data_IF_116490340446
#
_entry.id   IF_116490340446
#
_cell.length_a   1.000
_cell.length_b   1.000
_cell.length_c   1.000
_cell.angle_alpha   90.00
_cell.angle_beta   90.00
_cell.angle_gamma   90.00
#
_symmetry.space_group_name_H-M   'P 1'
#
loop_
_entity.id
_entity.type
_entity.pdbx_description
1 polymer ?
#
# COMPACT_ATOMS: atom_id res chain seq x y z
N UNK A 1 33.27 78.90 51.79
CA UNK A 1 32.33 78.96 52.87
C UNK A 1 30.95 78.10 52.28
N UNK A 2 31.47 76.71 52.61
CA UNK A 2 30.78 75.50 52.25
C UNK A 2 29.88 75.15 53.13
N UNK A 3 28.83 74.72 52.66
CA UNK A 3 27.81 74.07 53.28
C UNK A 3 27.55 72.53 52.75
N UNK A 4 27.90 71.61 53.84
CA UNK A 4 27.70 70.26 53.69
C UNK A 4 26.07 69.78 54.17
N UNK A 5 25.65 69.35 53.37
CA UNK A 5 24.31 68.29 53.65
C UNK A 5 24.68 66.92 53.41
N UNK A 6 24.46 66.05 54.69
CA UNK A 6 23.95 65.37 54.90
C UNK A 6 22.58 64.60 55.12
N UNK A 7 22.39 63.93 53.98
CA UNK A 7 21.40 62.79 53.34
C UNK A 7 21.43 61.69 54.20
N UNK A 8 20.19 61.20 55.25
CA UNK A 8 20.52 60.27 56.11
C UNK A 8 19.27 58.85 55.25
N UNK A 9 20.06 57.97 54.72
CA UNK A 9 19.03 56.99 53.77
C UNK A 9 18.43 56.21 54.97
N UNK A 10 17.66 55.45 55.11
CA UNK A 10 16.44 55.06 55.77
C UNK A 10 16.62 53.88 54.67
N UNK A 11 17.05 53.05 54.82
CA UNK A 11 17.07 51.15 54.55
C UNK A 11 15.64 50.74 55.20
N UNK A 12 14.74 50.85 53.83
CA UNK A 12 13.08 49.97 53.82
C UNK A 12 13.61 48.90 53.86
N UNK A 13 13.57 47.32 54.68
CA UNK A 13 13.85 46.16 54.37
C UNK A 13 12.56 45.60 53.84
N UNK A 14 11.96 44.90 52.66
CA UNK A 14 11.39 44.62 52.13
C UNK A 14 11.77 42.77 52.30
N UNK A 15 10.49 42.17 52.67
CA UNK A 15 10.42 40.26 53.32
C UNK A 15 10.83 40.20 51.84
N UNK A 16 12.02 39.44 51.91
CA UNK A 16 11.64 38.45 50.46
C UNK A 16 10.82 37.43 50.02
N UNK A 17 9.89 37.63 49.20
CA UNK A 17 9.42 36.30 48.74
C UNK A 17 10.00 35.93 47.92
N UNK A 18 10.61 34.41 48.67
CA UNK A 18 10.65 33.00 48.20
C UNK A 18 9.83 32.47 47.14
N UNK A 19 10.11 32.97 45.88
CA UNK A 19 9.25 32.38 44.89
C UNK A 19 9.20 31.36 44.74
N UNK A 20 9.13 29.66 45.17
CA UNK A 20 9.42 29.22 44.91
C UNK A 20 9.26 28.58 43.72
N UNK A 21 9.38 28.67 42.40
CA UNK A 21 9.66 27.93 41.22
C UNK A 21 9.67 26.58 40.49
N UNK A 22 8.62 25.93 41.43
CA UNK A 22 8.47 24.66 40.98
C UNK A 22 8.82 24.48 39.43
N UNK A 23 9.74 24.12 39.24
CA UNK A 23 10.90 23.56 38.07
C UNK A 23 9.93 22.76 37.91
N UNK A 24 9.06 22.55 36.61
CA UNK A 24 8.42 21.93 35.79
C UNK A 24 9.87 20.85 35.01
N UNK A 25 9.84 19.13 36.17
CA UNK A 25 10.91 18.55 35.50
C UNK A 25 10.73 18.06 34.75
N UNK A 26 10.76 18.80 33.26
CA UNK A 26 10.78 17.99 31.90
C UNK A 26 10.94 16.94 31.42
N UNK A 27 9.67 16.30 31.68
CA UNK A 27 10.12 14.62 31.49
C UNK A 27 10.66 14.64 29.99
N UNK A 28 11.73 13.37 30.11
CA UNK A 28 12.94 12.82 28.85
C UNK A 28 11.70 12.85 27.72
N UNK A 29 11.68 13.22 26.85
CA UNK A 29 11.08 12.75 25.35
C UNK A 29 11.68 11.27 25.12
N UNK A 30 11.04 10.17 24.89
CA UNK A 30 11.21 9.16 24.60
C UNK A 30 10.30 8.60 23.31
N UNK A 31 9.69 8.98 23.09
CA UNK A 31 8.51 8.98 21.34
C UNK A 31 9.10 9.87 20.34
N UNK A 32 8.78 9.73 18.96
CA UNK A 32 8.86 10.57 18.15
C UNK A 32 7.55 10.92 17.91
N UNK A 33 6.49 10.24 17.48
CA UNK A 33 5.07 10.64 17.04
C UNK A 33 4.23 9.46 18.30
N UNK A 34 3.25 10.43 18.64
CA UNK A 34 2.04 9.30 19.39
C UNK A 34 0.98 9.52 18.84
N UNK A 35 0.20 9.20 18.14
CA UNK A 35 -1.16 8.96 17.66
C UNK A 35 -2.14 8.86 18.28
N UNK A 36 -3.10 9.66 19.19
CA UNK A 36 -3.57 9.51 20.73
C UNK A 36 -5.06 9.55 20.09
N UNK A 37 -5.75 8.08 20.54
CA UNK A 37 -7.34 7.90 20.50
C UNK A 37 -8.09 7.43 19.15
N UNK A 38 -7.25 7.01 18.29
CA UNK A 38 -7.69 6.77 16.82
C UNK A 38 -8.59 4.80 17.35
N UNK A 39 -8.97 4.77 16.28
CA UNK A 39 -9.65 3.22 16.44
C UNK A 39 -8.66 2.21 15.03
N UNK A 40 -7.94 1.86 16.13
CA UNK A 40 -6.49 0.81 15.03
C UNK A 40 -7.38 -0.38 15.00
N UNK A 41 -7.05 -0.72 13.36
CA UNK A 41 -7.05 -1.93 13.04
C UNK A 41 -6.04 -2.74 12.59
N UNK A 42 -5.36 -3.46 13.19
CA UNK A 42 -4.40 -4.25 12.76
C UNK A 42 -4.56 -5.46 13.15
N UNK A 43 -5.01 -6.22 11.57
CA UNK A 43 -5.65 -7.85 11.67
C UNK A 43 -4.04 -8.60 12.13
N UNK A 44 -2.75 -8.22 11.95
CA UNK A 44 -1.70 -9.34 12.31
C UNK A 44 -1.96 -9.59 13.80
N UNK A 45 -2.33 -8.31 14.61
CA UNK A 45 -2.46 -8.51 16.15
C UNK A 45 -4.09 -8.46 16.80
N UNK A 46 -4.61 -8.73 15.78
CA UNK A 46 -5.95 -8.94 16.09
C UNK A 46 -6.47 -7.75 17.17
N UNK A 47 -5.87 -6.72 16.46
CA UNK A 47 -6.35 -5.24 17.45
C UNK A 47 -7.68 -4.71 16.15
N UNK A 48 -8.66 -4.43 16.78
CA UNK A 48 -10.71 -3.55 16.18
C UNK A 48 -10.51 -2.59 17.32
N UNK A 49 -9.76 -1.62 17.99
CA UNK A 49 -10.45 -0.51 19.32
C UNK A 49 -10.02 0.71 19.21
N UNK A 50 -10.06 1.12 20.03
CA UNK A 50 -9.71 2.26 20.14
C UNK A 50 -8.23 2.11 20.81
N UNK A 51 -7.04 2.70 20.76
CA UNK A 51 -5.72 2.63 20.99
C UNK A 51 -4.42 4.07 21.04
N UNK A 52 -3.82 3.85 21.21
CA UNK A 52 -3.00 5.04 20.88
C UNK A 52 -1.85 4.29 20.70
N UNK A 53 -0.43 4.47 19.51
CA UNK A 53 0.44 4.26 19.28
C UNK A 53 1.40 5.19 18.91
N UNK A 54 2.70 4.80 19.58
CA UNK A 54 3.81 5.80 19.60
C UNK A 54 5.04 4.67 19.04
N UNK A 55 6.16 5.76 18.32
CA UNK A 55 6.50 5.65 17.54
C UNK A 55 7.59 5.82 18.13
N UNK A 56 8.93 5.20 17.83
CA UNK A 56 10.51 5.35 18.08
C UNK A 56 10.73 7.00 17.57
N UNK A 57 12.20 7.94 18.24
CA UNK A 57 12.63 9.00 17.59
C UNK A 57 12.99 8.77 16.56
N UNK A 58 12.75 9.52 15.22
CA UNK A 58 13.24 9.48 14.21
C UNK A 58 14.76 9.66 14.35
N UNK A 59 15.85 9.35 13.86
CA UNK A 59 17.21 9.88 13.64
C UNK A 59 17.29 11.07 12.56
N UNK A 60 18.11 12.06 13.15
CA UNK A 60 18.56 13.48 12.02
C UNK A 60 18.63 12.54 10.26
N UNK A 61 18.05 13.83 9.63
CA UNK A 61 18.31 13.07 8.20
C UNK A 61 19.75 13.56 7.82
N UNK A 62 21.24 12.68 7.33
CA UNK A 62 21.88 13.12 6.91
C UNK A 62 21.86 12.88 5.51
N UNK A 63 21.95 13.59 4.73
CA UNK A 63 21.89 13.89 2.45
C UNK A 63 23.27 12.64 2.80
N UNK A 64 22.72 11.72 1.46
CA UNK A 64 23.77 10.88 1.28
C UNK A 64 23.83 9.58 1.96
N UNK A 65 23.41 9.34 3.01
CA UNK A 65 23.06 8.60 4.27
C UNK A 65 21.96 7.60 3.82
N UNK A 66 21.94 6.15 4.10
CA UNK A 66 20.45 5.79 4.60
C UNK A 66 19.82 6.21 5.90
N UNK A 67 18.91 6.29 6.01
CA UNK A 67 18.30 6.84 6.93
C UNK A 67 17.75 5.45 7.48
N UNK A 68 18.02 5.46 8.78
CA UNK A 68 17.17 4.07 9.46
C UNK A 68 15.94 4.37 10.00
N UNK A 69 14.89 3.24 9.51
CA UNK A 69 13.79 3.51 10.04
C UNK A 69 12.87 3.72 11.33
N UNK A 70 12.68 4.07 12.01
CA UNK A 70 11.96 4.12 13.44
C UNK A 70 11.12 3.34 12.97
N UNK A 71 10.78 2.19 14.32
CA UNK A 71 9.97 1.34 14.51
C UNK A 71 8.33 1.71 15.34
N UNK A 72 7.37 0.73 15.55
CA UNK A 72 6.63 1.11 16.44
C UNK A 72 7.18 0.85 17.48
N UNK A 73 7.02 1.40 18.82
CA UNK A 73 7.58 1.72 19.75
C UNK A 73 6.75 0.69 21.01
N UNK A 74 5.09 1.05 20.86
CA UNK A 74 4.01 0.46 21.34
C UNK A 74 2.72 0.95 21.09
N UNK A 75 1.84 0.10 21.13
CA UNK A 75 0.40 0.11 21.03
C UNK A 75 -0.10 -0.32 22.56
N UNK A 76 -0.84 0.91 22.90
CA UNK A 76 -0.87 1.16 23.79
C UNK A 76 -2.74 1.22 24.65
N UNK A 77 -3.56 1.15 25.45
CA UNK A 77 -4.93 1.78 25.66
C UNK A 77 -4.25 3.73 26.15
N UNK A 78 -3.61 3.78 26.82
CA UNK A 78 -3.22 5.06 27.12
C UNK A 78 -1.69 5.58 26.97
N UNK A 79 -0.87 6.46 26.33
CA UNK A 79 0.32 6.35 26.12
C UNK A 79 0.21 7.94 26.76
N UNK A 80 1.28 8.56 27.81
CA UNK A 80 1.63 9.43 28.25
C UNK A 80 1.93 10.36 26.84
N UNK A 81 1.47 11.61 26.23
CA UNK A 81 1.87 12.50 25.42
C UNK A 81 3.36 13.42 26.19
N UNK A 82 3.17 13.55 27.23
CA UNK A 82 4.33 14.52 27.33
C UNK A 82 6.05 13.72 27.13
N UNK A 83 5.80 12.23 26.98
CA UNK A 83 7.25 11.42 26.37
C UNK A 83 7.10 11.71 24.87
N UNK A 84 6.78 12.26 24.27
CA UNK A 84 6.18 12.36 22.49
C UNK A 84 7.28 13.89 22.27
N UNK A 85 7.61 13.65 21.06
CA UNK A 85 7.88 15.05 20.38
C UNK A 85 7.09 15.65 19.64
N UNK A 86 6.08 14.64 19.39
CA UNK A 86 4.76 15.13 18.33
C UNK A 86 3.85 14.26 18.45
N UNK A 87 2.43 14.78 18.90
CA UNK A 87 1.03 14.23 19.10
C UNK A 87 0.31 14.79 17.79
N UNK A 88 -0.38 13.20 17.61
CA UNK A 88 -1.10 13.25 16.70
C UNK A 88 -2.65 13.26 16.88
N UNK A 89 -3.89 13.87 17.16
CA UNK A 89 -4.49 13.43 17.71
C UNK A 89 -5.73 12.96 16.37
N UNK A 90 -6.07 11.64 16.84
CA UNK A 90 -6.69 10.76 15.41
C UNK A 90 -8.07 10.18 16.18
N UNK A 91 -8.88 10.94 16.87
CA UNK A 91 -10.59 10.47 18.00
C UNK A 91 -11.41 10.77 16.80
N UNK A 92 -11.72 9.96 17.00
CA UNK A 92 -13.21 9.47 15.84
C UNK A 92 -12.23 9.06 14.83
N UNK A 93 -11.19 8.66 14.13
CA UNK A 93 -10.77 8.43 12.83
C UNK A 93 -10.16 7.21 13.01
N UNK A 94 -9.81 6.01 12.26
CA UNK A 94 -9.35 5.03 12.21
C UNK A 94 -7.46 5.13 11.86
N UNK A 95 -7.24 4.01 12.51
CA UNK A 95 -5.28 3.94 12.26
C UNK A 95 -5.21 2.31 12.12
N UNK A 96 -4.47 2.62 10.76
CA UNK A 96 -3.82 1.28 10.23
C UNK A 96 -2.57 1.11 9.94
N UNK A 97 -2.03 0.15 9.86
CA UNK A 97 -0.63 -0.08 9.60
C UNK A 97 -0.88 0.13 7.93
N UNK A 98 0.24 1.19 7.42
CA UNK A 98 0.86 1.37 6.17
C UNK A 98 0.12 0.78 5.11
N UNK A 99 -0.40 1.38 4.45
CA UNK A 99 -1.09 0.72 3.29
C UNK A 99 -0.18 -0.55 2.33
N UNK A 100 -0.36 -1.46 1.84
CA UNK A 100 0.67 -1.89 0.65
C UNK A 100 -0.04 -2.51 -0.40
N UNK A 101 -0.20 -1.50 -1.62
CA UNK A 101 -0.10 -1.84 -2.72
C UNK A 101 0.15 -3.13 -3.48
N UNK A 102 0.03 -3.87 -4.17
CA UNK A 102 0.99 -4.97 -4.46
C UNK A 102 0.59 -5.23 -6.27
N UNK A 103 -0.19 -4.04 -6.90
CA UNK A 103 -0.34 -3.89 -8.19
C UNK A 103 -0.34 -2.54 -8.77
N UNK A 104 0.93 -2.31 -8.88
CA UNK A 104 1.03 -0.89 -9.40
C UNK A 104 1.89 -0.96 -10.99
N UNK A 105 1.95 0.04 -11.47
CA UNK A 105 2.65 0.38 -12.68
C UNK A 105 3.98 1.49 -12.52
N UNK A 106 4.96 1.53 -11.71
CA UNK A 106 5.73 3.10 -11.48
C UNK A 106 6.91 2.90 -11.98
N UNK A 107 7.29 1.86 -12.92
CA UNK A 107 8.52 1.96 -13.64
C UNK A 107 8.45 3.13 -14.68
N UNK A 108 8.19 4.77 -14.35
CA UNK A 108 8.07 5.83 -15.03
C UNK A 108 9.07 5.89 -15.87
N UNK A 109 9.30 6.69 -17.09
CA UNK A 109 10.18 6.75 -18.09
C UNK A 109 9.59 8.13 -19.00
N UNK A 110 10.77 8.24 -19.74
CA UNK A 110 9.89 8.91 -21.11
C UNK A 110 9.95 8.45 -22.47
N UNK A 111 9.94 7.47 -22.46
CA UNK A 111 9.58 6.75 -23.70
C UNK A 111 7.90 6.55 -24.16
N UNK A 112 7.50 7.05 -25.16
CA UNK A 112 6.18 7.62 -26.09
C UNK A 112 5.70 5.84 -26.36
N UNK A 113 7.22 5.25 -26.94
CA UNK A 113 6.68 3.91 -27.35
C UNK A 113 7.12 2.40 -26.51
N UNK A 114 6.66 2.87 -24.86
CA UNK A 114 7.46 1.54 -24.03
C UNK A 114 6.06 2.20 -22.88
N UNK A 115 5.10 1.16 -23.14
CA UNK A 115 4.00 1.00 -21.87
C UNK A 115 4.14 1.36 -20.71
N UNK A 116 4.34 0.38 -19.74
CA UNK A 116 4.66 0.48 -18.57
C UNK A 116 6.02 0.04 -18.14
N UNK A 117 6.49 -0.22 -18.66
CA UNK A 117 8.14 -0.19 -18.66
C UNK A 117 9.07 1.09 -19.08
N UNK A 118 9.36 1.95 -18.13
CA UNK A 118 10.10 2.97 -18.72
C UNK A 118 9.20 4.22 -19.85
N UNK A 119 7.74 3.68 -19.48
CA UNK A 119 7.24 4.52 -20.09
C UNK A 119 6.46 5.59 -19.70
N UNK A 120 5.44 6.16 -20.10
CA UNK A 120 4.66 7.16 -19.72
C UNK A 120 3.68 6.98 -19.08
N UNK A 121 3.11 5.29 -19.73
CA UNK A 121 1.80 5.40 -18.77
C UNK A 121 1.72 4.95 -17.14
N UNK A 122 3.09 4.34 -16.91
CA UNK A 122 3.33 4.36 -15.37
C UNK A 122 3.11 5.65 -14.79
N UNK A 123 3.41 5.32 -13.63
CA UNK A 123 3.31 7.38 -12.84
C UNK A 123 4.49 6.61 -11.71
N UNK A 124 4.52 8.41 -11.18
CA UNK A 124 6.01 8.68 -10.37
C UNK A 124 5.50 7.74 -8.75
N UNK A 125 5.74 7.31 -8.61
CA UNK A 125 5.06 6.78 -6.89
C UNK A 125 4.81 8.01 -5.80
N UNK A 126 5.62 8.67 -5.77
CA UNK A 126 5.42 9.46 -4.47
C UNK A 126 4.39 10.75 -4.91
N UNK A 127 4.03 11.07 -6.14
CA UNK A 127 3.18 11.79 -6.60
C UNK A 127 1.72 11.47 -6.25
N UNK A 128 1.36 10.19 -6.01
CA UNK A 128 -0.23 8.91 -5.82
C UNK A 128 0.03 8.45 -4.04
N UNK A 129 1.02 8.05 -4.36
CA UNK A 129 0.82 6.98 -3.03
C UNK A 129 0.93 7.40 -1.41
N UNK A 130 1.28 8.77 -1.08
CA UNK A 130 1.34 9.37 0.19
C UNK A 130 -0.42 10.08 0.65
N UNK A 131 -0.45 10.33 -0.12
CA UNK A 131 -2.04 11.29 -0.14
C UNK A 131 -2.79 10.17 -0.02
N UNK A 132 -2.91 8.80 -0.15
CA UNK A 132 -3.73 7.46 0.15
C UNK A 132 -3.46 6.78 0.78
N UNK A 133 -2.46 6.92 1.74
CA UNK A 133 -2.12 6.28 2.75
C UNK A 133 -1.03 4.86 2.91
N UNK A 134 -0.93 5.08 1.12
CA UNK A 134 -0.01 3.81 0.54
C UNK A 134 1.81 4.20 1.12
N UNK A 135 2.20 3.50 1.70
CA UNK A 135 3.38 3.41 2.58
C UNK A 135 4.78 2.21 1.65
N UNK A 136 4.15 1.15 0.69
CA UNK A 136 4.96 0.63 0.00
C UNK A 136 4.08 0.26 -1.51
N UNK A 137 4.51 0.00 -2.24
CA UNK A 137 3.84 -0.21 -3.51
C UNK A 137 4.80 -1.47 -4.27
N UNK A 138 4.58 -2.53 -5.16
CA UNK A 138 4.63 -3.71 -6.30
C UNK A 138 4.63 -2.95 -7.18
N UNK A 139 5.67 -2.51 -7.84
CA UNK A 139 5.47 -2.73 -9.43
C UNK A 139 5.64 -4.05 -10.11
N UNK A 140 4.24 -4.13 -11.01
CA UNK A 140 3.68 -5.51 -10.90
C UNK A 140 3.86 -5.61 -12.62
N UNK A 141 5.14 -5.86 -12.56
CA UNK A 141 6.17 -6.28 -13.94
C UNK A 141 6.46 -5.19 -15.30
N UNK A 142 7.03 -4.02 -14.73
CA UNK A 142 7.45 -3.13 -15.69
C UNK A 142 8.75 -3.48 -15.72
N UNK A 143 9.55 -4.18 -14.83
CA UNK A 143 11.04 -4.41 -15.07
C UNK A 143 10.67 -5.46 -15.49
N UNK A 144 11.92 -6.53 -16.42
CA UNK A 144 12.22 -7.72 -16.62
C UNK A 144 13.53 -7.99 -15.96
N UNK A 145 14.49 -8.98 -16.11
CA UNK A 145 15.54 -8.98 -15.78
C UNK A 145 16.52 -8.16 -16.31
N UNK A 146 16.41 -8.07 -17.92
CA UNK A 146 17.41 -7.22 -18.62
C UNK A 146 17.11 -5.23 -17.79
N UNK A 147 15.87 -5.29 -17.52
CA UNK A 147 15.83 -3.12 -17.31
C UNK A 147 15.54 -3.25 -15.96
N UNK A 148 16.27 -4.16 -15.11
CA UNK A 148 15.46 -4.24 -13.89
C UNK A 148 16.55 -2.95 -13.19
N UNK A 149 18.01 -3.18 -13.86
CA UNK A 149 18.57 -2.08 -13.04
C UNK A 149 18.41 -0.73 -13.17
N UNK A 150 18.13 -0.69 -14.37
CA UNK A 150 17.45 0.70 -14.82
C UNK A 150 15.91 1.54 -14.37
N UNK A 151 15.60 0.18 -13.63
CA UNK A 151 14.29 0.56 -12.89
C UNK A 151 14.61 0.99 -11.45
N UNK A 152 15.70 -0.21 -10.61
CA UNK A 152 16.15 0.12 -9.82
C UNK A 152 16.62 1.84 -9.73
N UNK A 153 18.26 1.98 -10.08
CA UNK A 153 18.22 3.43 -10.32
C UNK A 153 17.47 4.40 -10.56
N UNK A 154 16.51 4.43 -11.41
CA UNK A 154 15.69 5.27 -11.96
C UNK A 154 14.65 5.88 -11.16
N UNK A 155 14.14 4.71 -10.16
CA UNK A 155 12.91 5.10 -9.68
C UNK A 155 13.23 4.24 -8.12
N UNK A 156 13.31 3.13 -7.71
CA UNK A 156 13.78 2.12 -6.34
C UNK A 156 14.36 3.53 -5.25
N UNK A 157 15.75 3.31 -6.10
CA UNK A 157 16.85 4.35 -4.99
C UNK A 157 16.10 6.10 -4.85
N UNK A 158 15.39 6.51 -5.19
CA UNK A 158 14.58 8.07 -5.43
C UNK A 158 13.54 8.07 -4.63
N UNK A 159 12.44 6.79 -4.53
CA UNK A 159 11.47 7.33 -4.22
C UNK A 159 11.69 7.59 -2.55
N UNK A 160 10.59 8.22 -2.36
CA UNK A 160 10.36 8.30 -0.81
C UNK A 160 9.43 6.98 -0.50
N UNK A 161 8.36 6.80 -1.30
CA UNK A 161 7.58 5.64 -1.24
C UNK A 161 8.48 4.28 -1.01
N UNK A 162 8.59 3.06 0.00
CA UNK A 162 8.87 2.04 -0.49
C UNK A 162 8.84 1.36 -1.77
N UNK A 163 9.53 0.74 -2.68
CA UNK A 163 8.90 0.35 -4.30
C UNK A 163 9.97 -0.54 -4.05
N UNK A 164 9.04 -1.78 -4.12
CA UNK A 164 9.24 -3.51 -4.73
C UNK A 164 8.94 -3.63 -6.11
N UNK A 165 9.26 -4.99 -6.34
CA UNK A 165 9.11 -5.58 -7.65
C UNK A 165 8.52 -6.91 -7.65
N UNK A 166 7.93 -7.18 -8.80
CA UNK A 166 7.70 -7.95 -9.17
C UNK A 166 7.93 -8.21 -10.70
N UNK A 167 9.32 -9.17 -10.92
CA UNK A 167 9.91 -9.09 -12.48
C UNK A 167 8.86 -9.51 -13.05
N UNK A 168 8.97 -9.27 -14.39
CA UNK A 168 8.21 -10.11 -15.77
C UNK A 168 8.92 -10.75 -16.44
N UNK A 169 8.48 -11.95 -16.47
CA UNK A 169 9.26 -13.35 -17.21
C UNK A 169 9.27 -12.64 -18.52
N UNK A 170 9.03 -11.60 -19.13
CA UNK A 170 9.77 -10.97 -20.40
C UNK A 170 10.65 -10.19 -19.79
N UNK A 171 11.92 -10.98 -20.42
CA UNK A 171 13.00 -9.98 -20.26
C UNK A 171 13.26 -8.47 -20.10
N UNK A 172 12.50 -7.82 -20.92
CA UNK A 172 12.45 -6.82 -21.38
C UNK A 172 11.50 -5.68 -20.75
N UNK A 173 10.39 -6.53 -19.84
CA UNK A 173 9.66 -6.49 -18.84
C UNK A 173 8.60 -5.80 -19.80
N UNK A 174 7.23 -4.91 -19.28
CA UNK A 174 5.89 -4.58 -19.87
C UNK A 174 5.80 -3.44 -20.61
N UNK A 175 6.80 -3.99 -21.86
CA UNK A 175 7.10 -2.36 -22.78
C UNK A 175 5.96 -2.37 -23.90
N UNK A 176 4.44 -3.93 -23.58
CA UNK A 176 3.94 -3.72 -24.77
C UNK A 176 3.87 -3.98 -26.25
N UNK A 177 2.73 -4.10 -26.76
CA UNK A 177 2.79 -4.62 -28.05
C UNK A 177 3.37 -6.27 -27.93
N UNK A 178 4.58 -6.41 -29.22
CA UNK A 178 5.68 -7.48 -29.84
C UNK A 178 6.43 -7.87 -28.53
N UNK A 179 6.59 -6.98 -27.80
CA UNK A 179 7.70 -7.64 -26.67
C UNK A 179 6.73 -8.10 -25.53
N UNK A 180 6.01 -8.37 -25.09
CA UNK A 180 5.18 -9.35 -24.36
C UNK A 180 4.49 -10.43 -25.02
N UNK A 181 4.52 -10.35 -26.66
CA UNK A 181 4.78 -11.97 -27.03
C UNK A 181 5.61 -12.63 -27.63
N UNK A 182 6.74 -12.01 -26.96
CA UNK A 182 8.11 -12.77 -26.89
C UNK A 182 8.49 -14.10 -26.18
N UNK A 183 8.10 -15.02 -26.27
CA UNK A 183 7.71 -16.19 -25.54
C UNK A 183 9.75 -16.28 -25.78
N UNK A 184 10.35 -16.03 -26.53
CA UNK A 184 12.11 -16.25 -26.50
C UNK A 184 12.80 -16.01 -25.46
N UNK A 185 12.38 -14.50 -25.48
CA UNK A 185 12.52 -13.63 -24.24
C UNK A 185 11.96 -13.96 -22.63
N UNK A 186 11.32 -15.04 -22.79
CA UNK A 186 10.61 -15.62 -21.33
C UNK A 186 11.33 -16.88 -20.77
N UNK A 187 12.92 -15.95 -20.21
CA UNK A 187 14.03 -17.20 -19.61
C UNK A 187 14.07 -17.14 -18.07
N UNK A 188 13.14 -18.26 -17.57
CA UNK A 188 13.17 -18.66 -16.41
C UNK A 188 14.50 -18.55 -15.50
N UNK A 189 15.68 -18.88 -15.87
CA UNK A 189 16.78 -18.84 -15.14
C UNK A 189 17.50 -17.54 -14.69
N UNK A 190 17.02 -16.88 -16.02
CA UNK A 190 17.74 -15.65 -16.22
C UNK A 190 16.79 -14.48 -14.78
N UNK A 191 15.67 -14.88 -15.19
CA UNK A 191 14.41 -13.96 -14.78
C UNK A 191 14.71 -14.46 -12.91
N UNK A 192 14.69 -15.83 -12.63
CA UNK A 192 14.89 -15.71 -11.27
C UNK A 192 16.73 -15.95 -10.92
N UNK A 193 17.57 -15.66 -11.28
CA UNK A 193 18.51 -15.07 -10.71
C UNK A 193 18.81 -13.77 -10.63
N UNK A 194 18.19 -12.96 -11.60
CA UNK A 194 18.28 -11.29 -11.31
C UNK A 194 17.17 -11.27 -9.67
N UNK A 195 16.27 -12.05 -9.71
CA UNK A 195 15.41 -11.94 -8.90
C UNK A 195 16.30 -12.14 -7.09
N UNK A 196 17.15 -13.40 -7.45
CA UNK A 196 17.57 -13.88 -6.37
C UNK A 196 18.97 -12.90 -6.00
N UNK A 197 19.83 -12.35 -6.78
CA UNK A 197 21.13 -11.36 -7.01
C UNK A 197 20.20 -9.65 -6.32
N UNK A 198 18.93 -9.81 -6.31
CA UNK A 198 18.29 -8.23 -5.82
C UNK A 198 17.00 -8.97 -4.92
N UNK A 199 17.40 -9.81 -3.95
CA UNK A 199 16.16 -10.28 -2.97
C UNK A 199 15.26 -8.95 -2.45
N UNK A 200 16.57 -7.90 -1.79
CA UNK A 200 15.63 -6.96 -1.23
C UNK A 200 14.68 -6.06 -1.91
N UNK A 201 14.71 -5.81 -2.88
CA UNK A 201 13.26 -4.93 -3.74
C UNK A 201 12.70 -6.08 -4.71
N UNK A 202 12.90 -7.56 -5.14
CA UNK A 202 12.41 -8.09 -5.74
C UNK A 202 11.27 -9.43 -5.01
N UNK A 203 10.05 -9.52 -5.55
CA UNK A 203 9.16 -10.23 -4.15
C UNK A 203 8.51 -11.40 -5.22
N UNK A 204 8.57 -11.50 -6.21
CA UNK A 204 7.85 -12.27 -7.19
C UNK A 204 7.78 -11.83 -8.68
N UNK A 205 7.19 -12.49 -9.21
CA UNK A 205 7.54 -12.44 -10.12
C UNK A 205 5.79 -12.30 -11.34
N UNK A 206 5.97 -11.62 -12.61
CA UNK A 206 4.39 -10.92 -12.90
C UNK A 206 4.86 -11.81 -15.14
N UNK A 207 3.49 -12.39 -15.36
CA UNK A 207 3.04 -12.34 -16.32
C UNK A 207 1.81 -11.83 -17.18
N UNK A 208 2.01 -11.03 -18.14
CA UNK A 208 0.84 -10.00 -18.42
C UNK A 208 0.44 -9.87 -19.51
N UNK A 209 -0.61 -9.80 -20.52
CA UNK A 209 -0.77 -9.06 -21.87
C UNK A 209 -0.76 -10.22 -22.68
N UNK A 210 0.07 -11.70 -22.60
CA UNK A 210 0.34 -12.65 -23.19
C UNK A 210 -0.86 -12.81 -24.18
N UNK A 211 -1.53 -12.58 -25.58
CA UNK A 211 -2.84 -13.03 -25.68
C UNK A 211 -2.94 -14.21 -26.66
N UNK A 212 -1.99 -15.21 -26.96
CA UNK A 212 -1.91 -16.14 -27.21
C UNK A 212 -2.56 -17.78 -26.57
N UNK A 213 -3.66 -18.64 -27.81
CA UNK A 213 -3.43 -19.43 -26.48
C UNK A 213 -2.47 -20.74 -26.21
N UNK A 214 -1.53 -20.42 -25.61
CA UNK A 214 -0.13 -21.30 -25.35
C UNK A 214 0.08 -21.12 -23.84
N UNK A 215 0.30 -22.00 -23.12
CA UNK A 215 0.71 -22.29 -21.52
C UNK A 215 2.50 -22.07 -21.19
N UNK A 216 2.92 -21.98 -22.31
CA UNK A 216 4.62 -21.91 -21.96
C UNK A 216 4.85 -20.51 -21.11
N UNK A 217 4.27 -19.69 -21.33
CA UNK A 217 4.80 -18.37 -20.48
C UNK A 217 4.61 -18.38 -19.48
N UNK A 218 3.53 -19.49 -18.93
CA UNK A 218 3.12 -19.90 -17.30
C UNK A 218 3.74 -20.49 -16.98
N UNK A 219 4.23 -21.79 -17.77
CA UNK A 219 5.28 -23.14 -17.37
C UNK A 219 6.27 -22.27 -17.14
N UNK A 220 6.80 -21.05 -17.60
CA UNK A 220 8.23 -20.48 -17.09
C UNK A 220 8.08 -19.77 -16.27
N UNK A 221 7.10 -18.79 -16.11
CA UNK A 221 6.78 -17.54 -14.75
C UNK A 221 6.79 -18.50 -13.42
N UNK A 222 6.05 -19.98 -13.96
CA UNK A 222 5.57 -20.31 -12.31
C UNK A 222 7.55 -21.62 -12.28
N UNK A 223 8.25 -21.38 -12.95
CA UNK A 223 9.59 -22.39 -12.89
C UNK A 223 10.66 -21.40 -12.75
N UNK A 224 10.01 -19.97 -12.95
CA UNK A 224 10.76 -19.13 -12.24
C UNK A 224 10.65 -18.81 -10.73
N UNK A 225 9.19 -19.00 -10.62
CA UNK A 225 8.74 -18.60 -9.16
C UNK A 225 9.39 -19.93 -8.23
N UNK A 226 9.29 -21.51 -8.69
CA UNK A 226 10.04 -22.07 -8.39
C UNK A 226 11.89 -22.23 -7.35
N UNK A 227 12.44 -21.07 -8.60
CA UNK A 227 13.44 -21.47 -8.62
C UNK A 227 13.79 -20.42 -7.20
N UNK A 228 13.10 -19.15 -7.69
CA UNK A 228 13.29 -18.07 -6.11
C UNK A 228 12.83 -18.87 -5.14
N UNK A 229 12.03 -19.44 -5.12
CA UNK A 229 10.69 -19.51 -3.73
C UNK A 229 10.16 -18.25 -3.76
N UNK A 230 9.63 -17.70 -4.74
CA UNK A 230 8.80 -16.50 -5.08
C UNK A 230 7.43 -16.95 -5.85
N UNK A 231 6.26 -15.97 -5.35
CA UNK A 231 5.00 -15.80 -5.42
C UNK A 231 5.44 -15.67 -7.01
N UNK A 232 4.47 -15.88 -7.97
CA UNK A 232 4.04 -15.29 -9.39
C UNK A 232 2.75 -15.00 -9.50
N UNK A 233 2.22 -13.80 -9.94
CA UNK A 233 1.18 -13.03 -10.22
C UNK A 233 0.86 -13.40 -11.84
N UNK A 234 -0.11 -13.53 -12.25
CA UNK A 234 -0.79 -13.74 -13.74
C UNK A 234 -2.27 -13.46 -13.88
N UNK A 235 -1.58 -12.23 -14.70
CA UNK A 235 -2.83 -11.84 -15.82
C UNK A 235 -3.25 -12.40 -17.00
N UNK A 236 -4.17 -13.43 -17.00
CA UNK A 236 -4.45 -14.42 -17.80
C UNK A 236 -5.52 -13.37 -18.69
N UNK A 237 -5.43 -13.74 -20.05
CA UNK A 237 -6.50 -13.07 -21.00
C UNK A 237 -6.51 -14.01 -21.95
N UNK A 238 -6.17 -15.17 -22.52
CA UNK A 238 -6.96 -15.73 -23.62
C UNK A 238 -8.12 -16.57 -23.33
N UNK A 239 -9.33 -16.45 -24.27
CA UNK A 239 -10.40 -17.12 -24.32
C UNK A 239 -10.54 -18.21 -24.63
N UNK A 240 -9.28 -18.67 -25.16
CA UNK A 240 -9.28 -20.42 -25.23
C UNK A 240 -8.59 -21.20 -23.90
N UNK A 241 -7.83 -20.81 -23.03
CA UNK A 241 -7.91 -21.17 -21.95
C UNK A 241 -8.54 -21.32 -20.85
N UNK A 242 -8.61 -22.19 -19.97
CA UNK A 242 -9.34 -22.65 -18.76
C UNK A 242 -8.71 -21.64 -17.57
N UNK A 243 -9.74 -21.51 -16.42
CA UNK A 243 -9.22 -21.15 -15.40
C UNK A 243 -8.99 -21.74 -14.44
N UNK A 244 -9.45 -22.73 -14.70
CA UNK A 244 -9.51 -24.49 -13.57
C UNK A 244 -8.22 -24.87 -13.79
N UNK A 245 -7.93 -24.88 -15.16
CA UNK A 245 -6.56 -25.51 -15.61
C UNK A 245 -5.68 -24.23 -15.19
N UNK A 246 -5.36 -24.02 -15.02
CA UNK A 246 -4.58 -22.63 -14.85
C UNK A 246 -4.35 -22.62 -13.20
N UNK A 247 -5.62 -22.51 -12.38
CA UNK A 247 -5.50 -22.65 -10.74
C UNK A 247 -4.86 -24.37 -10.38
N UNK A 248 -5.12 -25.20 -11.28
CA UNK A 248 -5.05 -26.62 -10.32
C UNK A 248 -3.57 -27.29 -10.96
N UNK A 249 -2.96 -26.51 -12.62
CA UNK A 249 -2.18 -27.15 -12.95
C UNK A 249 -0.69 -26.37 -12.99
N UNK A 250 -1.05 -25.19 -13.12
CA UNK A 250 0.03 -23.87 -12.74
C UNK A 250 0.65 -23.83 -11.35
N UNK A 251 -0.61 -23.03 -11.12
CA UNK A 251 -0.64 -22.26 -10.05
C UNK A 251 -0.64 -22.95 -8.86
N UNK A 252 0.38 -22.10 -7.70
CA UNK A 252 0.63 -22.87 -5.81
C UNK A 252 0.04 -22.25 -5.01
N UNK A 253 -0.71 -22.72 -3.88
CA UNK A 253 -0.58 -21.89 -2.92
C UNK A 253 0.33 -20.57 -3.00
N UNK A 254 -0.23 -19.43 -2.16
CA UNK A 254 0.33 -18.44 -2.45
C UNK A 254 0.73 -17.19 -3.67
N UNK A 255 0.38 -18.52 -4.68
CA UNK A 255 1.13 -17.49 -6.26
C UNK A 255 -1.13 -16.36 -5.80
N UNK A 256 -0.52 -15.75 -7.04
CA UNK A 256 -1.53 -14.74 -7.32
C UNK A 256 -2.11 -14.46 -8.88
N UNK A 257 -3.43 -14.63 -9.19
CA UNK A 257 -4.59 -14.54 -9.87
C UNK A 257 -4.60 -13.07 -9.70
N UNK A 258 -4.71 -12.01 -10.60
CA UNK A 258 -5.28 -10.65 -10.62
C UNK A 258 -6.34 -10.69 -11.58
N UNK A 259 -6.50 -9.48 -11.81
CA UNK A 259 -7.77 -9.00 -12.22
C UNK A 259 -9.04 -9.80 -11.84
N UNK A 260 -9.34 -10.24 -10.73
CA UNK A 260 -10.26 -11.30 -10.34
C UNK A 260 -11.82 -11.21 -10.56
N UNK A 261 -12.19 -9.79 -10.75
CA UNK A 261 -13.41 -9.04 -10.92
C UNK A 261 -13.56 -8.65 -12.07
N UNK A 262 -12.56 -9.28 -13.20
CA UNK A 262 -12.74 -8.50 -14.47
C UNK A 262 -14.21 -9.44 -15.43
N UNK A 263 -14.62 -8.84 -16.59
CA UNK A 263 -15.46 -9.39 -17.44
C UNK A 263 -15.58 -8.84 -19.06
N UNK A 264 -14.51 -9.93 -19.83
CA UNK A 264 -14.33 -9.25 -21.02
C UNK A 264 -14.66 -10.69 -21.98
N UNK A 265 -16.04 -10.62 -22.23
CA UNK A 265 -16.45 -12.02 -22.74
C UNK A 265 -15.76 -12.03 -24.53
N UNK A 266 -15.35 -13.53 -24.43
CA UNK A 266 -14.88 -14.00 -25.54
C UNK A 266 -12.96 -14.23 -25.37
N UNK A 267 -12.76 -13.21 -24.44
CA UNK A 267 -11.80 -12.79 -24.16
C UNK A 267 -10.80 -13.40 -22.76
N UNK A 268 -11.94 -13.15 -21.52
CA UNK A 268 -11.07 -14.16 -20.40
C UNK A 268 -12.59 -14.40 -20.10
N UNK A 269 -12.17 -15.80 -19.16
CA UNK A 269 -13.44 -16.41 -18.42
C UNK A 269 -13.61 -15.70 -17.51
N UNK A 270 -15.01 -15.42 -17.14
CA UNK A 270 -14.90 -15.13 -15.57
C UNK A 270 -14.82 -16.17 -14.70
N UNK A 271 -14.96 -15.68 -13.05
CA UNK A 271 -14.91 -16.28 -12.23
C UNK A 271 -16.15 -17.14 -11.76
N UNK A 272 -16.76 -16.00 -12.14
CA UNK A 272 -18.57 -16.66 -12.18
C UNK A 272 -19.05 -17.10 -13.23
N UNK A 273 -20.29 -18.09 -13.10
CA UNK A 273 -20.82 -18.25 -14.44
C UNK A 273 -21.47 -17.22 -14.71
N UNK A 274 -21.98 -17.01 -16.31
CA UNK A 274 -22.74 -15.98 -16.56
C UNK A 274 -24.01 -15.96 -16.41
N UNK A 275 -24.53 -17.27 -16.55
CA UNK A 275 -25.99 -17.46 -16.70
C UNK A 275 -26.55 -17.50 -15.40
N UNK A 276 -25.85 -18.52 -14.28
CA UNK A 276 -26.46 -17.98 -12.80
C UNK A 276 -26.30 -17.74 -12.12
N UNK A 277 -25.08 -16.67 -12.24
CA UNK A 277 -24.30 -15.58 -11.36
C UNK A 277 -23.72 -16.39 -10.48
N UNK A 278 -23.80 -17.65 -10.31
CA UNK A 278 -23.08 -17.84 -9.16
C UNK A 278 -21.02 -17.69 -9.17
N UNK A 279 -20.27 -18.04 -8.19
CA UNK A 279 -19.14 -18.32 -8.29
C UNK A 279 -19.10 -19.75 -8.62
N UNK A 280 -18.00 -20.08 -9.62
CA UNK A 280 -17.73 -21.26 -10.06
C UNK A 280 -17.00 -21.82 -8.92
N UNK A 281 -17.44 -23.54 -9.11
CA UNK A 281 -17.31 -24.11 -7.41
C UNK A 281 -15.37 -24.43 -7.40
N UNK A 282 -14.91 -24.57 -8.33
CA UNK A 282 -13.26 -24.27 -8.91
C UNK A 282 -12.91 -22.93 -8.01
N UNK A 283 -13.13 -22.47 -8.22
CA UNK A 283 -12.57 -20.85 -8.02
C UNK A 283 -12.43 -20.72 -6.33
N UNK A 284 -13.90 -20.80 -6.08
CA UNK A 284 -13.43 -21.47 -4.44
C UNK A 284 -12.81 -22.05 -3.78
N UNK A 285 -12.56 -23.58 -4.79
CA UNK A 285 -11.68 -24.25 -3.91
C UNK A 285 -10.22 -23.86 -4.42
N UNK A 286 -10.11 -23.02 -5.29
CA UNK A 286 -8.21 -22.78 -5.46
C UNK A 286 -8.35 -21.56 -4.28
N UNK A 287 -9.26 -20.54 -4.03
CA UNK A 287 -8.96 -19.91 -3.08
C UNK A 287 -8.58 -20.38 -1.86
N UNK A 288 -9.41 -21.02 -1.50
CA UNK A 288 -9.17 -22.50 -0.08
C UNK A 288 -8.14 -23.02 0.17
N UNK A 289 -7.86 -23.56 -1.26
CA UNK A 289 -6.44 -23.79 -1.34
C UNK A 289 -5.18 -23.22 -1.45
N UNK A 290 -5.48 -21.14 -0.93
CA UNK A 290 -4.41 -20.67 -0.78
C UNK A 290 -4.19 -19.98 -2.07
N UNK A 291 -4.43 -19.79 -2.88
CA UNK A 291 -4.48 -19.37 -4.15
C UNK A 291 -5.22 -17.65 -3.95
N UNK A 292 -4.47 -16.95 -3.86
CA UNK A 292 -4.67 -15.62 -3.34
C UNK A 292 -4.91 -14.54 -5.16
N UNK A 293 -6.50 -14.35 -4.30
CA UNK A 293 -7.17 -13.36 -6.00
C UNK A 293 -6.93 -11.87 -5.32
N UNK A 294 -6.32 -11.24 -6.39
CA UNK A 294 -6.10 -9.91 -6.37
C UNK A 294 -7.12 -9.50 -7.23
N UNK A 295 -7.74 -8.23 -6.64
CA UNK A 295 -8.68 -6.98 -7.40
C UNK A 295 -8.10 -6.68 -8.85
N UNK A 296 -6.77 -5.84 -8.40
CA UNK A 296 -6.33 -5.48 -9.87
C UNK A 296 -7.20 -4.27 -10.60
N UNK A 297 -7.42 -3.13 -10.12
CA UNK A 297 -9.13 -2.85 -10.49
C UNK A 297 -8.43 -1.90 -11.47
N UNK A 298 -7.48 -1.31 -11.93
CA UNK A 298 -6.70 -0.54 -12.93
C UNK A 298 -8.19 0.14 -13.93
N UNK A 299 -7.93 0.47 -14.97
CA UNK A 299 -9.02 1.19 -16.06
C UNK A 299 -9.71 0.34 -16.95
N UNK A 300 -9.09 -1.08 -16.90
CA UNK A 300 -9.91 -2.28 -17.63
C UNK A 300 -10.35 -3.55 -16.94
N UNK A 301 -10.29 -3.43 -15.71
CA UNK A 301 -10.18 -4.58 -15.07
C UNK A 301 -11.23 -5.29 -13.78
N UNK A 302 -12.58 -3.85 -13.61
CA UNK A 302 -13.08 -4.06 -12.65
C UNK A 302 -14.79 -3.67 -12.90
N UNK A 303 -15.62 -4.94 -12.50
CA UNK A 303 -16.66 -4.88 -13.19
C UNK A 303 -17.84 -5.34 -12.42
N UNK A 304 -18.77 -4.80 -11.89
CA UNK A 304 -20.02 -4.98 -11.50
C UNK A 304 -20.94 -6.49 -11.43
N UNK A 305 -20.92 -6.49 -13.41
CA UNK A 305 -21.14 -7.69 -13.42
C UNK A 305 -20.78 -9.09 -12.82
N UNK A 306 -19.52 -9.02 -12.38
CA UNK A 306 -18.57 -9.83 -11.79
C UNK A 306 -18.97 -9.65 -10.32
N UNK A 307 -18.20 -8.50 -9.84
CA UNK A 307 -18.08 -8.01 -8.40
C UNK A 307 -19.39 -8.31 -7.90
N UNK A 308 -20.73 -7.84 -7.89
CA UNK A 308 -21.56 -7.55 -7.30
C UNK A 308 -21.97 -9.17 -6.88
N UNK A 309 -22.46 -10.28 -7.88
CA UNK A 309 -22.68 -11.45 -7.70
C UNK A 309 -21.61 -11.94 -6.71
N UNK A 310 -20.17 -12.22 -7.03
CA UNK A 310 -18.97 -12.56 -6.39
C UNK A 310 -19.51 -12.10 -4.62
N UNK A 311 -19.43 -10.89 -4.42
CA UNK A 311 -19.48 -10.21 -3.21
C UNK A 311 -20.70 -10.52 -2.48
N UNK A 312 -21.80 -10.57 -2.84
CA UNK A 312 -23.09 -11.21 -2.35
C UNK A 312 -23.36 -12.75 -2.00
N UNK A 313 -21.72 -13.49 -2.38
CA UNK A 313 -22.04 -14.85 -2.13
C UNK A 313 -20.85 -15.05 -1.27
N UNK A 314 -20.45 -14.46 -0.55
CA UNK A 314 -19.18 -14.20 0.25
C UNK A 314 -18.15 -14.44 -0.17
N UNK A 315 -17.70 -14.06 -1.43
CA UNK A 315 -16.63 -14.16 -2.48
C UNK A 315 -15.83 -13.25 -2.19
N UNK A 316 -14.73 -12.86 -1.53
CA UNK A 316 -14.25 -11.73 -0.95
C UNK A 316 -12.84 -11.65 -2.08
N UNK A 317 -11.85 -10.57 -2.50
CA UNK A 317 -10.85 -11.16 -2.87
C UNK A 317 -9.61 -10.87 -1.88
N UNK A 318 -8.84 -11.47 -1.95
CA UNK A 318 -7.32 -11.14 -1.00
C UNK A 318 -6.83 -10.03 -0.51
N UNK A 319 -6.48 -9.52 -1.69
CA UNK A 319 -5.75 -8.25 -2.11
C UNK A 319 -6.86 -7.17 -2.61
N UNK A 320 -6.49 -5.93 -2.74
CA UNK A 320 -7.18 -5.11 -3.34
C UNK A 320 -6.52 -3.78 -3.84
N UNK A 321 -5.37 -4.44 -4.68
CA UNK A 321 -4.30 -3.89 -5.59
C UNK A 321 -5.24 -2.52 -6.67
N UNK A 322 -4.45 -1.89 -6.80
CA UNK A 322 -5.08 -0.47 -7.08
C UNK A 322 -5.03 -0.82 -9.16
N UNK A 323 -3.70 -1.62 -9.28
CA UNK A 323 -3.57 -1.96 -10.92
C UNK A 323 -3.21 0.09 -11.26
N UNK A 324 -2.62 1.10 -10.43
CA UNK A 324 -1.71 2.14 -10.79
C UNK A 324 -1.26 2.65 -11.61
N UNK A 325 -1.98 3.38 -12.83
CA UNK A 325 -0.86 2.95 -14.07
C UNK A 325 -1.85 5.46 -14.38
N UNK A 326 -1.65 5.79 -14.79
CA UNK A 326 -1.96 7.01 -15.59
C UNK A 326 -3.48 7.12 -15.99
N UNK A 327 -4.06 6.15 -17.12
CA UNK A 327 -5.15 5.67 -17.41
C UNK A 327 -6.18 5.44 -16.25
N UNK A 328 -5.15 4.74 -15.22
CA UNK A 328 -6.39 4.43 -14.00
C UNK A 328 -7.01 5.54 -12.66
N UNK A 329 -5.88 6.65 -12.93
CA UNK A 329 -5.70 7.64 -11.68
C UNK A 329 -6.89 8.55 -11.77
N UNK A 330 -7.64 8.44 -13.40
CA UNK A 330 -8.29 9.48 -13.72
C UNK A 330 -9.80 8.74 -14.40
N UNK A 331 -9.98 7.44 -14.05
CA UNK A 331 -10.57 6.68 -14.48
C UNK A 331 -11.65 6.32 -13.07
N UNK A 332 -12.25 4.85 -12.96
CA UNK A 332 -12.73 4.61 -12.03
C UNK A 332 -12.02 4.29 -11.45
N UNK A 333 -11.38 3.79 -10.73
CA UNK A 333 -10.01 2.97 -10.11
C UNK A 333 -9.76 4.70 -9.19
N UNK A 334 -9.47 5.68 -9.69
CA UNK A 334 -8.54 6.76 -9.04
C UNK A 334 -7.51 6.97 -7.87
N UNK A 335 -7.92 5.92 -6.91
CA UNK A 335 -6.84 5.88 -5.91
C UNK A 335 -7.22 4.52 -4.71
N UNK A 336 -6.79 4.71 -3.96
CA UNK A 336 -6.58 3.74 -2.98
C UNK A 336 -8.20 3.59 -1.98
N UNK A 337 -8.03 4.63 -1.39
CA UNK A 337 -9.53 5.30 -0.86
C UNK A 337 -10.88 5.44 -1.67
N UNK A 338 -10.42 5.43 -2.97
CA UNK A 338 -11.93 4.93 -3.87
C UNK A 338 -12.20 3.30 -4.07
N UNK A 339 -10.97 3.12 -3.90
CA UNK A 339 -11.01 1.21 -3.98
C UNK A 339 -11.11 0.62 -2.81
N UNK A 340 -11.11 1.23 -1.62
CA UNK A 340 -11.93 1.11 -0.20
C UNK A 340 -13.02 1.06 0.01
N UNK A 341 -13.53 2.43 -0.77
CA UNK A 341 -14.77 2.76 -0.84
C UNK A 341 -15.60 2.03 -1.76
N UNK A 342 -15.21 1.99 -2.48
CA UNK A 342 -15.92 0.85 -3.45
C UNK A 342 -16.57 -0.70 -2.83
N UNK A 343 -15.77 -0.67 -2.33
CA UNK A 343 -15.72 -2.39 -1.33
C UNK A 343 -16.92 -2.04 0.26
N UNK A 344 -16.52 -0.68 0.55
CA UNK A 344 -17.37 -0.84 1.37
C UNK A 344 -18.72 -1.04 1.19
N UNK A 345 -19.12 0.12 -0.36
CA UNK A 345 -20.11 -0.06 -0.60
C UNK A 345 -20.88 -1.62 -1.18
N UNK A 346 -20.00 -2.15 -1.45
CA UNK A 346 -20.45 -3.93 -1.62
C UNK A 346 -20.24 -4.64 -0.25
N UNK A 347 -20.43 -4.27 0.91
CA UNK A 347 -20.86 -4.40 2.00
C UNK A 347 -19.50 -5.87 2.28
N UNK A 348 -18.01 -5.43 2.11
CA UNK A 348 -16.90 -5.56 3.08
C UNK A 348 -16.51 -5.09 4.13
N UNK A 349 -16.53 -5.61 5.25
CA UNK A 349 -16.19 -4.82 6.74
C UNK A 349 -14.98 -4.03 6.58
N UNK A 350 -15.23 -2.91 7.27
CA UNK A 350 -13.90 -2.10 7.46
C UNK A 350 -12.55 -3.40 8.06
N UNK A 351 -12.38 -4.10 8.91
CA UNK A 351 -11.36 -4.66 9.10
C UNK A 351 -10.77 -5.78 7.71
N UNK A 352 -12.04 -6.33 6.93
CA UNK A 352 -11.39 -7.12 6.06
C UNK A 352 -10.71 -6.24 4.72
N UNK A 353 -11.22 -4.86 4.36
CA UNK A 353 -10.90 -4.22 3.68
C UNK A 353 -9.23 -3.78 3.94
N UNK A 354 -9.11 -3.30 5.40
CA UNK A 354 -7.88 -2.93 5.72
C UNK A 354 -6.73 -4.19 5.57
N UNK A 355 -7.54 -5.45 6.11
CA UNK A 355 -6.53 -6.84 6.38
C UNK A 355 -5.91 -6.76 4.33
N UNK A 356 -6.97 -6.67 3.99
CA UNK A 356 -6.96 -6.95 2.07
C UNK A 356 -5.90 -5.64 1.24
N UNK A 357 -5.35 -4.48 2.10
CA UNK A 357 -4.23 -3.84 2.22
C UNK A 357 -2.99 -3.59 3.12
N UNK A 358 -3.34 -4.71 3.86
CA UNK A 358 -2.04 -4.42 4.96
C UNK A 358 -1.05 -5.74 4.64
N UNK A 359 -1.86 -6.93 5.81
CA UNK A 359 -1.50 -7.95 6.55
C UNK A 359 -1.53 -9.30 5.12
N UNK A 360 -2.40 -8.99 4.57
CA UNK A 360 -2.51 -10.05 3.55
C UNK A 360 -1.56 -9.70 2.47
N UNK A 361 -1.35 -8.28 1.91
CA UNK A 361 -0.38 -8.16 0.94
C UNK A 361 0.90 -8.39 1.46
N UNK A 362 1.41 -8.37 2.46
CA UNK A 362 2.48 -8.65 3.49
C UNK A 362 3.10 -9.84 3.29
N UNK A 363 2.21 -10.57 3.53
CA UNK A 363 2.27 -11.89 3.72
C UNK A 363 2.33 -12.53 2.25
N UNK A 364 1.88 -12.20 1.62
CA UNK A 364 1.58 -12.59 -0.30
C UNK A 364 3.26 -12.39 -0.60
N UNK A 365 3.29 -11.23 -0.14
CA UNK A 365 5.25 -10.53 -0.81
C UNK A 365 6.07 -11.34 -0.10
N UNK A 366 6.08 -11.69 1.01
CA UNK A 366 7.03 -12.77 1.79
C UNK A 366 7.52 -11.68 2.69
N UNK A 367 7.27 -10.69 3.23
CA UNK A 367 7.48 -9.19 4.26
C UNK A 367 6.71 -9.09 5.20
N UNK A 368 6.81 -9.97 5.78
CA UNK A 368 5.94 -10.27 7.35
C UNK A 368 6.53 -8.92 8.20
N UNK A 369 7.44 -8.02 8.03
CA UNK A 369 8.10 -6.91 8.89
C UNK A 369 7.02 -5.92 8.32
N UNK A 370 6.27 -5.86 7.46
CA UNK A 370 5.58 -4.38 6.94
C UNK A 370 4.09 -4.96 7.04
N UNK A 371 3.05 -4.10 7.16
CA UNK A 371 1.91 -4.44 7.45
C UNK A 371 1.06 -4.39 8.84
N UNK A 372 1.90 -4.31 9.58
CA UNK A 372 1.44 -4.38 11.27
C UNK A 372 1.91 -3.54 11.73
N UNK A 373 1.45 -3.20 12.69
CA UNK A 373 1.82 -2.50 14.32
C UNK A 373 2.74 -2.81 15.44
N UNK A 374 2.95 -4.21 14.99
CA UNK A 374 3.62 -5.02 16.12
C UNK A 374 5.16 -4.05 16.73
N UNK A 375 4.99 -3.99 18.10
CA UNK A 375 6.26 -3.72 18.84
C UNK A 375 7.68 -3.89 17.98
N UNK A 376 8.42 -2.92 17.53
CA UNK A 376 9.82 -3.37 16.20
C UNK A 376 9.58 -3.54 15.05
N UNK A 377 7.90 -3.62 14.51
CA UNK A 377 7.66 -3.16 12.98
C UNK A 377 8.11 -1.92 12.93
N UNK A 378 8.65 -1.91 11.01
CA UNK A 378 8.63 -0.38 11.08
C UNK A 378 6.72 0.82 10.95
N UNK A 379 7.50 1.97 11.58
CA UNK A 379 6.89 2.57 11.98
C UNK A 379 5.68 3.27 10.55
N UNK A 380 5.12 2.49 9.81
CA UNK A 380 4.24 2.90 8.55
C UNK A 380 2.71 3.07 9.04
N UNK A 381 2.25 3.65 8.88
CA UNK A 381 0.99 4.03 9.59
C UNK A 381 0.09 4.91 8.96
N UNK A 382 -1.33 5.07 8.65
CA UNK A 382 -1.96 5.13 8.01
C UNK A 382 -3.11 5.50 8.71
N UNK A 383 -4.03 7.24 8.84
CA UNK A 383 -4.78 7.88 9.61
C UNK A 383 -6.04 7.78 8.44
N UNK A 384 -6.84 7.46 9.20
CA UNK A 384 -8.28 7.09 7.59
C UNK A 384 -9.51 8.23 8.66
N UNK A 385 -10.15 8.65 8.17
CA UNK A 385 -11.79 9.39 8.17
C UNK A 385 -12.25 8.69 7.12
N UNK A 386 -13.71 8.95 7.77
CA UNK A 386 -14.76 8.13 6.99
C UNK A 386 -15.79 9.48 7.34
N UNK A 387 -16.05 9.47 6.05
CA UNK A 387 -17.12 10.73 5.49
C UNK A 387 -18.49 10.24 5.16
N UNK A 388 -19.08 10.47 5.44
CA UNK A 388 -20.61 10.22 5.35
C UNK A 388 -21.10 11.18 4.78
N UNK A 389 -22.55 10.54 3.66
CA UNK A 389 -23.07 11.33 2.40
C UNK A 389 -23.47 10.47 1.29
N UNK A 390 -23.74 11.56 0.11
CA UNK A 390 -24.20 10.57 -1.11
C UNK A 390 -22.65 10.57 -1.94
N UNK A 391 -22.29 9.19 -2.30
CA UNK A 391 -21.60 8.70 -3.39
C UNK A 391 -21.71 7.67 -3.82
N UNK A 392 -21.13 8.40 -5.22
CA UNK A 392 -21.47 7.13 -6.84
C UNK A 392 -19.95 6.56 -7.11
N UNK A 393 -20.23 5.28 -7.37
CA UNK A 393 -18.69 4.25 -7.82
C UNK A 393 -18.88 3.58 -8.97
N UNK A 394 -17.90 4.25 -9.68
CA UNK A 394 -18.32 3.93 -11.20
C UNK A 394 -17.35 2.47 -11.43
N UNK A 395 -17.68 1.35 -12.36
CA UNK A 395 -17.08 0.41 -12.64
C UNK A 395 -16.30 0.65 -14.23
N UNK A 396 -15.54 0.09 -14.84
CA UNK A 396 -14.74 0.26 -15.86
C UNK A 396 -15.60 0.62 -17.33
N UNK A 397 -16.80 -0.04 -17.01
CA UNK A 397 -17.95 0.11 -18.26
C UNK A 397 -18.93 1.62 -18.38
N UNK A 398 -18.68 1.87 -16.59
CA UNK A 398 -19.50 3.32 -16.51
C UNK A 398 -20.93 2.87 -15.65
N UNK A 399 -20.98 1.95 -14.74
CA UNK A 399 -21.88 1.50 -13.70
C UNK A 399 -21.39 1.81 -12.61
N UNK A 400 -22.67 2.42 -12.48
CA UNK A 400 -22.33 3.47 -10.60
C UNK A 400 -23.41 2.42 -9.79
N UNK A 401 -22.11 2.24 -8.90
CA UNK A 401 -22.54 1.86 -7.40
C UNK A 401 -23.04 3.08 -5.99
N UNK A 402 -23.83 2.53 -5.65
CA UNK A 402 -24.16 3.73 -4.60
C UNK A 402 -24.11 3.82 -3.18
N UNK A 403 -23.37 4.52 -2.36
CA UNK A 403 -22.52 4.58 -1.50
C UNK A 403 -22.57 5.85 -0.17
N UNK A 404 -23.20 5.05 1.11
CA UNK A 404 -23.08 6.46 2.04
C UNK A 404 -22.16 6.87 2.75
N UNK A 405 -21.40 6.14 2.86
CA UNK A 405 -19.61 6.64 3.25
C UNK A 405 -18.43 6.11 2.13
N UNK A 406 -17.28 7.23 2.72
CA UNK A 406 -16.51 7.35 1.53
C UNK A 406 -15.36 7.66 2.69
N UNK A 407 -13.94 6.60 2.38
CA UNK A 407 -12.70 6.55 3.10
C UNK A 407 -12.08 7.98 2.82
N UNK A 408 -11.49 9.04 3.43
CA UNK A 408 -10.54 10.03 3.11
C UNK A 408 -9.40 9.77 3.83
N UNK A 409 -8.45 9.72 3.39
CA UNK A 409 -6.32 9.36 3.92
C UNK A 409 -6.17 10.92 4.85
N UNK A 410 -6.29 11.35 6.15
CA UNK A 410 -5.58 12.49 6.69
C UNK A 410 -4.34 12.41 7.31
N UNK A 411 -3.63 11.02 7.28
CA UNK A 411 -2.34 11.30 7.83
C UNK A 411 -1.46 10.22 7.16
N UNK A 412 -0.45 10.33 6.40
CA UNK A 412 0.18 8.50 6.35
C UNK A 412 1.41 9.44 6.76
N UNK A 413 2.32 8.25 7.74
CA UNK A 413 3.59 8.20 8.12
C UNK A 413 4.07 7.07 7.58
N UNK A 414 5.18 7.74 7.21
CA UNK A 414 6.15 6.33 6.74
C UNK A 414 7.76 5.89 7.42
N UNK A 415 8.03 4.92 7.49
CA UNK A 415 9.28 5.26 8.66
C UNK A 415 9.56 6.22 9.77
N UNK A 416 8.41 6.22 10.30
CA UNK A 416 8.30 7.17 11.78
C UNK A 416 8.14 8.40 11.54
N UNK A 417 8.01 9.24 10.22
CA UNK A 417 7.99 10.21 9.45
C UNK A 417 6.85 10.67 8.88
N UNK A 418 5.88 11.94 9.34
CA UNK A 418 5.12 12.50 8.59
C UNK A 418 5.08 13.22 6.93
N UNK A 419 4.61 11.80 6.29
CA UNK A 419 5.15 11.97 4.76
C UNK A 419 3.82 12.70 3.59
N UNK A 420 2.73 13.04 4.59
CA UNK A 420 1.36 13.27 4.26
C UNK A 420 0.64 13.97 5.53
N UNK A 421 0.03 15.35 5.13
CA UNK A 421 -1.15 15.76 6.29
C UNK A 421 -1.91 16.36 5.53
N UNK A 422 -2.77 15.55 5.23
CA UNK A 422 -4.32 16.09 5.02
C UNK A 422 -4.53 18.08 5.39
N UNK A 423 -4.72 18.02 6.97
CA UNK A 423 -5.62 18.59 7.58
C UNK A 423 -4.59 19.21 8.68
N UNK A 424 -3.33 19.34 8.32
CA UNK A 424 -2.35 19.55 9.53
C UNK A 424 -2.54 19.27 11.05
N UNK A 425 -3.10 17.82 11.01
CA UNK A 425 -3.55 17.65 12.52
C UNK A 425 -2.22 17.35 12.95
N UNK A 426 -0.59 16.86 12.80
CA UNK A 426 -0.05 16.71 13.02
C UNK A 426 0.91 17.95 12.99
N UNK A 427 0.83 19.28 13.13
CA UNK A 427 1.50 20.44 13.18
C UNK A 427 0.41 20.66 14.86
N UNK A 428 1.37 21.92 15.07
CA UNK A 428 1.12 22.57 16.43
C UNK A 428 0.26 24.13 15.94
N UNK A 429 -0.80 24.41 16.61
CA UNK A 429 -1.71 25.79 16.33
C UNK A 429 -0.49 27.08 15.62
N UNK A 430 -0.48 28.11 15.12
CA UNK A 430 0.15 28.92 15.03
C UNK A 430 0.04 29.86 16.55
N UNK A 431 0.80 30.02 17.38
CA UNK A 431 0.09 30.76 18.05
C UNK A 431 0.00 32.57 17.36
N UNK A 432 -1.02 32.71 17.82
CA UNK A 432 -1.54 34.68 17.30
C UNK A 432 -0.61 35.82 18.38
#
# INVERSE_FOLDING_TARGET
MSRLFFLCFLALSVPGFDAYSQGVVSKKRIYGIVIKGGHVIDPKNNINEVMDIATEIAPPSIKGQPVAEPKIALVAKNIDTALALQVVNAKGMYVSPGLIDIHTHVFYGHSKSDYLSNGSVAVIPDSYTFRTGVTTVVDAGGAGWKSFQTFKKNIIDISATRVLSMLNIVGEGMRGGEYEQNIGDMDSEKTAAAALENKEYVVGFKLAHFGKADWTPVERLTKAGKIADMPVMVDFGSGNQSLEELFFKYLRPGDIYTHSFCYVPGVREPIIDTETKLVKPFVRKAQQNGLIFDIGFGSGSFDYRTAIPAMKQGFYPNTLGTDLHASSINGAMKDQMNVFSVFLALRMDIPSIIKAATWTPALTIKRPELGNLSKGAVADITVISMREGDFGFKDIVGNRQEGKRRFECQLTIKGGRVVYDLNAISSKPHLQ
#
